data_IF_604710456125
#
_entry.id   IF_604710456125
#
_cell.length_a   1.000
_cell.length_b   1.000
_cell.length_c   1.000
_cell.angle_alpha   90.00
_cell.angle_beta   90.00
_cell.angle_gamma   90.00
#
_symmetry.space_group_name_H-M   'P 1'
#
loop_
_entity.id
_entity.type
_entity.pdbx_description
1 polymer ?
#
# COMPACT_ATOMS: atom_id res chain seq x y z
N UNK A 1 8.37 8.39 12.44
CA UNK A 1 8.33 7.37 13.69
C UNK A 1 8.13 8.67 15.09
N UNK A 2 7.14 9.29 14.77
CA UNK A 2 7.29 9.98 15.87
C UNK A 2 5.95 9.37 16.87
N UNK A 3 5.89 9.50 18.36
CA UNK A 3 5.02 8.98 18.85
C UNK A 3 2.72 10.42 18.62
N UNK A 4 1.81 9.71 18.40
CA UNK A 4 0.80 10.05 18.09
C UNK A 4 -0.06 11.14 19.23
N UNK A 5 -0.98 10.96 18.91
CA UNK A 5 -1.71 11.75 20.38
C UNK A 5 -1.62 11.05 21.57
N UNK A 6 -2.04 9.59 21.32
CA UNK A 6 -1.97 8.47 21.96
C UNK A 6 -0.80 8.47 22.63
N UNK A 7 0.32 8.81 22.74
CA UNK A 7 1.57 8.62 23.20
C UNK A 7 1.95 9.75 24.96
N UNK A 8 0.04 10.50 24.70
CA UNK A 8 0.39 11.20 26.30
C UNK A 8 1.89 12.41 26.13
N UNK A 9 2.16 12.72 27.15
CA UNK A 9 3.52 13.49 27.83
C UNK A 9 4.32 13.37 26.49
N UNK A 10 4.73 12.00 25.86
CA UNK A 10 5.49 11.57 24.64
C UNK A 10 5.05 12.17 23.02
N UNK A 11 3.68 12.67 23.08
CA UNK A 11 3.47 13.49 21.37
C UNK A 11 4.56 13.84 20.72
N UNK A 12 4.73 13.58 19.69
CA UNK A 12 5.61 14.21 18.64
C UNK A 12 7.28 14.05 18.89
N UNK A 13 7.09 12.83 20.62
CA UNK A 13 8.86 12.51 20.63
C UNK A 13 9.06 11.72 19.32
N UNK A 14 10.34 11.52 18.86
CA UNK A 14 11.02 10.28 18.23
C UNK A 14 10.77 8.96 19.24
N UNK A 15 10.58 7.78 18.44
CA UNK A 15 10.16 6.45 19.24
C UNK A 15 11.20 5.78 19.82
N UNK A 16 12.49 6.03 19.51
CA UNK A 16 13.65 5.37 19.88
C UNK A 16 14.41 6.33 21.15
N UNK A 17 14.11 7.79 21.10
CA UNK A 17 14.06 8.42 21.84
C UNK A 17 12.92 8.45 23.29
N UNK A 18 12.17 7.90 22.74
CA UNK A 18 10.87 7.43 24.18
C UNK A 18 11.49 6.76 24.81
N UNK A 19 11.94 5.85 23.79
CA UNK A 19 11.88 4.44 25.19
C UNK A 19 13.09 4.28 25.98
N UNK A 20 14.05 5.52 25.37
CA UNK A 20 15.37 5.71 26.87
C UNK A 20 14.11 6.75 27.99
N UNK A 21 13.24 7.36 27.28
CA UNK A 21 12.75 8.60 28.25
C UNK A 21 11.63 7.62 29.42
N UNK A 22 11.02 6.96 29.26
CA UNK A 22 10.02 5.73 29.34
C UNK A 22 10.71 5.29 30.73
N UNK A 23 12.05 4.92 30.76
CA UNK A 23 12.47 3.63 31.40
C UNK A 23 12.61 4.56 32.09
N UNK A 24 13.09 5.72 32.48
CA UNK A 24 13.84 6.86 33.29
C UNK A 24 12.50 7.40 34.10
N UNK A 25 11.40 7.73 33.60
CA UNK A 25 9.93 7.63 34.49
C UNK A 25 9.34 7.24 34.99
N UNK A 26 9.12 5.82 34.39
CA UNK A 26 9.10 4.42 35.34
C UNK A 26 9.38 4.28 36.77
N UNK A 27 11.13 4.40 35.87
CA UNK A 27 11.89 4.34 37.57
C UNK A 27 11.67 5.21 38.58
N UNK A 28 11.77 6.73 38.26
CA UNK A 28 11.16 7.70 38.80
C UNK A 28 9.29 7.40 39.73
N UNK A 29 8.74 6.99 39.07
CA UNK A 29 7.33 6.64 39.24
C UNK A 29 7.61 4.56 40.61
N UNK A 30 8.69 4.38 40.57
CA UNK A 30 8.78 3.39 41.34
C UNK A 30 7.90 2.16 40.87
N UNK A 31 7.79 2.05 39.13
CA UNK A 31 7.29 1.30 38.68
C UNK A 31 7.71 0.11 37.99
N UNK A 32 9.15 0.05 38.23
CA UNK A 32 9.79 -1.01 37.79
C UNK A 32 11.01 -1.64 38.41
N UNK A 33 10.05 -3.03 38.47
CA UNK A 33 10.76 -4.01 39.29
C UNK A 33 12.54 -4.84 38.81
N UNK A 34 12.65 -4.65 37.73
CA UNK A 34 13.84 -5.17 37.45
C UNK A 34 13.73 -4.68 35.48
N UNK A 35 15.20 -4.73 35.20
CA UNK A 35 15.94 -4.29 34.07
C UNK A 35 16.75 -5.37 33.69
N UNK A 36 16.72 -5.74 33.03
CA UNK A 36 17.27 -7.06 32.28
C UNK A 36 17.71 -7.24 30.59
N UNK A 37 19.25 -7.13 30.31
CA UNK A 37 19.67 -7.27 29.03
C UNK A 37 18.62 -8.60 28.04
N UNK A 38 18.43 -8.24 27.12
CA UNK A 38 17.68 -8.99 26.39
C UNK A 38 17.69 -8.87 24.85
N UNK A 39 18.33 -9.94 24.13
CA UNK A 39 18.65 -9.71 22.73
C UNK A 39 17.19 -11.03 22.17
N UNK A 40 16.90 -9.59 20.99
CA UNK A 40 15.64 -10.14 19.79
C UNK A 40 16.02 -9.78 18.56
N UNK A 41 15.42 -10.23 17.78
CA UNK A 41 15.48 -10.06 16.30
C UNK A 41 15.09 -8.93 16.25
N UNK A 42 15.00 -8.14 15.84
CA UNK A 42 13.70 -6.84 14.48
C UNK A 42 14.13 -7.06 13.72
N UNK A 43 12.67 -6.61 12.98
CA UNK A 43 12.69 -6.65 11.33
C UNK A 43 13.20 -5.01 11.04
N UNK A 44 13.90 -5.27 9.76
CA UNK A 44 14.23 -4.14 9.22
C UNK A 44 13.50 -4.15 7.72
N UNK A 45 13.04 -2.77 7.20
CA UNK A 45 13.24 -2.37 5.76
C UNK A 45 14.27 -3.05 4.79
N UNK A 46 13.89 -3.63 3.91
CA UNK A 46 15.06 -4.43 3.07
C UNK A 46 15.52 -3.10 2.23
N UNK A 47 14.74 -2.10 1.71
CA UNK A 47 15.27 -0.54 0.86
C UNK A 47 15.89 0.15 1.48
N UNK A 48 15.65 0.96 3.42
CA UNK A 48 15.74 1.70 4.20
C UNK A 48 16.73 1.50 4.96
N UNK A 49 16.95 0.11 5.46
CA UNK A 49 17.43 -0.44 6.51
C UNK A 49 16.51 -0.06 7.93
N UNK A 50 15.53 0.90 7.41
CA UNK A 50 14.72 1.02 9.01
C UNK A 50 14.03 0.42 10.15
N UNK A 51 13.85 0.35 11.14
CA UNK A 51 12.96 -0.60 11.70
C UNK A 51 11.81 -0.90 11.24
N UNK A 52 11.18 -1.85 11.54
CA UNK A 52 9.88 -1.59 10.52
C UNK A 52 9.00 -1.49 12.35
N UNK A 53 7.86 -0.96 11.37
CA UNK A 53 6.65 -0.55 12.59
C UNK A 53 5.46 -0.94 11.98
N UNK A 54 4.14 -2.22 12.52
CA UNK A 54 3.16 -2.12 12.45
C UNK A 54 2.17 -0.39 12.17
N UNK A 55 2.08 -0.48 10.82
CA UNK A 55 0.62 1.00 10.60
C UNK A 55 -0.02 -0.17 9.82
N UNK A 56 -1.20 0.63 9.80
CA UNK A 56 -2.67 0.51 9.03
C UNK A 56 -2.75 1.68 7.88
N UNK A 57 -2.69 1.16 6.91
CA UNK A 57 -2.59 2.70 5.61
C UNK A 57 -3.75 2.22 4.56
N UNK A 58 -4.09 3.18 4.23
CA UNK A 58 -4.95 2.59 2.88
C UNK A 58 -4.13 2.16 2.13
N UNK A 59 -4.26 1.23 0.77
CA UNK A 59 -3.49 0.45 -0.10
C UNK A 59 -4.62 0.44 -1.43
N UNK A 60 -3.61 0.57 -2.51
CA UNK A 60 -4.67 0.29 -4.02
C UNK A 60 -4.43 -0.97 -4.48
N UNK A 61 -5.86 -1.85 -4.30
CA UNK A 61 -5.77 -3.48 -4.23
C UNK A 61 -6.39 -3.31 -6.35
N UNK A 62 -6.19 -4.94 -6.97
CA UNK A 62 -6.51 -4.90 -8.36
C UNK A 62 -7.41 -6.14 -7.55
N UNK A 63 -8.64 -6.30 -8.42
CA UNK A 63 -9.31 -7.14 -7.70
C UNK A 63 -9.03 -8.49 -9.03
N UNK A 64 -8.70 -9.62 -8.60
CA UNK A 64 -8.12 -10.80 -9.10
C UNK A 64 -9.30 -12.05 -9.64
N UNK A 65 -10.05 -11.89 -8.91
CA UNK A 65 -10.86 -12.81 -9.47
C UNK A 65 -11.70 -13.19 -10.36
N UNK A 66 -11.85 -11.83 -11.03
CA UNK A 66 -12.82 -12.04 -12.24
C UNK A 66 -11.61 -12.42 -13.73
N UNK A 67 -10.61 -11.78 -13.02
CA UNK A 67 -9.25 -11.60 -14.39
C UNK A 67 -8.82 -13.15 -14.20
N UNK A 68 -8.49 -13.84 -13.05
CA UNK A 68 -8.58 -15.10 -12.92
C UNK A 68 -9.57 -16.54 -12.99
N UNK A 69 -10.37 -16.17 -13.25
CA UNK A 69 -11.86 -16.71 -13.50
C UNK A 69 -11.74 -16.81 -15.68
N UNK A 70 -11.55 -15.92 -15.99
CA UNK A 70 -11.00 -16.11 -17.61
C UNK A 70 -9.65 -16.42 -17.78
N UNK A 71 -8.31 -16.42 -17.11
CA UNK A 71 -7.33 -17.03 -17.00
C UNK A 71 -7.27 -18.57 -17.06
N UNK A 72 -8.32 -18.58 -16.38
CA UNK A 72 -8.60 -20.19 -16.02
C UNK A 72 -9.62 -21.20 -16.87
N UNK A 73 -10.48 -20.17 -17.44
CA UNK A 73 -11.31 -21.03 -18.40
C UNK A 73 -10.50 -21.55 -19.58
N UNK A 74 -9.76 -20.40 -20.63
CA UNK A 74 -9.23 -20.83 -21.44
C UNK A 74 -8.07 -22.21 -21.34
N UNK A 75 -7.61 -22.26 -20.16
CA UNK A 75 -6.98 -23.56 -20.06
C UNK A 75 -7.44 -24.54 -19.24
N UNK A 76 -8.36 -24.58 -19.24
CA UNK A 76 -9.38 -25.85 -18.73
C UNK A 76 -10.05 -26.10 -20.07
N UNK A 77 -10.27 -25.76 -20.88
CA UNK A 77 -10.78 -25.75 -22.26
C UNK A 77 -9.55 -26.33 -22.99
N UNK A 78 -8.62 -26.39 -22.56
CA UNK A 78 -7.93 -26.19 -23.53
C UNK A 78 -7.17 -25.53 -24.52
N UNK A 79 -7.57 -24.46 -24.83
CA UNK A 79 -7.19 -23.11 -25.67
C UNK A 79 -5.86 -22.79 -25.44
N UNK A 80 -5.09 -22.79 -24.22
CA UNK A 80 -4.09 -22.23 -24.03
C UNK A 80 -3.91 -24.09 -23.24
N UNK A 81 -2.58 -24.81 -23.58
CA UNK A 81 -2.33 -25.84 -23.50
C UNK A 81 -0.20 -25.32 -22.30
N UNK A 82 -0.45 -26.69 -21.03
CA UNK A 82 0.88 -26.59 -20.77
C UNK A 82 1.32 -27.83 -20.88
N UNK A 83 2.89 -27.32 -21.30
CA UNK A 83 3.83 -28.37 -21.33
C UNK A 83 5.07 -28.59 -20.63
N UNK A 84 5.23 -29.99 -19.67
CA UNK A 84 4.34 -30.33 -19.21
C UNK A 84 2.79 -30.73 -18.83
N UNK A 85 2.08 -31.66 -19.30
CA UNK A 85 0.63 -31.16 -18.82
C UNK A 85 0.43 -30.75 -16.94
N UNK A 86 1.33 -32.17 -16.17
CA UNK A 86 1.21 -31.42 -15.03
C UNK A 86 0.90 -30.01 -14.37
N UNK A 87 1.71 -29.07 -15.14
CA UNK A 87 1.21 -27.40 -14.72
C UNK A 87 0.18 -27.05 -14.63
N UNK A 88 -1.22 -27.84 -15.70
CA UNK A 88 -1.96 -27.45 -15.89
C UNK A 88 -2.46 -27.39 -14.04
N UNK A 89 -2.37 -28.01 -13.95
CA UNK A 89 -3.23 -28.17 -11.77
C UNK A 89 -2.33 -27.36 -11.01
N UNK A 90 -0.93 -27.10 -11.00
CA UNK A 90 -0.49 -26.09 -10.35
C UNK A 90 -1.14 -24.73 -10.82
N UNK A 91 -1.59 -24.22 -11.94
CA UNK A 91 -2.16 -23.42 -12.45
C UNK A 91 -3.47 -22.66 -11.96
N UNK A 92 -4.29 -24.49 -12.11
CA UNK A 92 -5.49 -24.37 -11.74
C UNK A 92 -5.37 -23.49 -9.88
N UNK A 93 -4.98 -24.32 -9.42
CA UNK A 93 -4.79 -24.27 -7.73
C UNK A 93 -4.44 -22.60 -7.37
N UNK A 94 -3.72 -21.99 -8.50
CA UNK A 94 -3.33 -20.63 -7.85
C UNK A 94 -4.06 -19.83 -8.53
N UNK A 95 -4.79 -19.49 -9.94
CA UNK A 95 -6.29 -19.00 -10.09
C UNK A 95 -7.48 -18.99 -9.27
N UNK A 96 -7.67 -20.84 -8.70
CA UNK A 96 -8.87 -20.63 -7.87
C UNK A 96 -8.44 -20.35 -6.45
N UNK A 97 -6.94 -19.70 -5.76
CA UNK A 97 -6.64 -19.59 -4.89
C UNK A 97 -6.28 -18.33 -4.80
N UNK A 98 -6.33 -17.21 -5.96
CA UNK A 98 -6.02 -16.14 -6.05
C UNK A 98 -6.14 -15.18 -5.18
N UNK A 99 -5.04 -14.33 -4.77
CA UNK A 99 -6.00 -13.26 -3.47
C UNK A 99 -5.89 -11.88 -4.37
N UNK A 100 -6.78 -10.38 -3.62
CA UNK A 100 -6.47 -9.38 -4.61
C UNK A 100 -5.08 -9.14 -4.26
N UNK A 101 -4.45 -8.38 -5.45
CA UNK A 101 -3.22 -7.90 -5.60
C UNK A 101 -2.79 -6.26 -5.17
N UNK A 102 -2.00 -5.98 -4.05
CA UNK A 102 -1.77 -4.75 -3.79
C UNK A 102 -0.85 -4.08 -4.77
N UNK A 103 -1.73 -2.98 -5.30
CA UNK A 103 -0.45 -2.35 -6.24
C UNK A 103 0.25 -1.00 -6.09
N UNK A 104 0.30 -0.74 -4.93
CA UNK A 104 0.75 0.54 -4.26
C UNK A 104 1.84 0.52 -3.83
N UNK A 105 2.99 1.22 -3.61
CA UNK A 105 4.36 1.22 -2.87
C UNK A 105 4.48 2.67 -2.87
N UNK A 106 5.35 2.47 -1.62
CA UNK A 106 5.60 3.71 -0.67
C UNK A 106 6.99 3.91 -1.04
N UNK A 107 7.10 4.27 -2.26
CA UNK A 107 8.41 4.62 -2.68
C UNK A 107 8.61 5.78 -3.47
N UNK A 108 9.82 6.47 -3.33
CA UNK A 108 10.22 8.02 -3.73
C UNK A 108 10.13 7.59 -5.26
N UNK A 109 10.73 6.81 -6.11
CA UNK A 109 10.72 6.46 -7.30
C UNK A 109 9.79 5.14 -7.88
N UNK A 110 9.37 5.70 -9.09
CA UNK A 110 8.29 4.68 -9.78
C UNK A 110 6.92 5.54 -10.85
N UNK A 111 6.07 4.50 -10.79
CA UNK A 111 5.12 5.72 -11.45
C UNK A 111 4.21 5.91 -10.37
N UNK A 112 3.97 6.87 -10.11
CA UNK A 112 3.03 7.69 -9.32
C UNK A 112 1.93 7.31 -9.62
N UNK A 113 0.88 6.95 -8.88
CA UNK A 113 -0.92 6.54 -8.77
C UNK A 113 -1.29 7.66 -9.41
N UNK A 114 -1.80 7.52 -10.50
CA UNK A 114 -2.86 8.68 -11.33
C UNK A 114 -4.82 8.86 -10.81
N UNK A 115 -4.23 8.54 -9.46
CA UNK A 115 -5.61 8.89 -8.35
C UNK A 115 -5.87 10.63 -7.81
N UNK A 116 -6.42 11.11 -7.93
CA UNK A 116 -6.86 12.59 -7.14
C UNK A 116 -7.80 12.59 -6.32
N UNK A 117 -7.01 13.24 -4.60
CA UNK A 117 -8.32 13.09 -3.80
C UNK A 117 -8.43 14.00 -3.33
N UNK A 118 -10.01 14.42 -3.42
CA UNK A 118 -11.05 15.85 -2.98
C UNK A 118 -10.52 15.65 -1.78
N UNK A 119 -11.21 17.39 -1.24
CA UNK A 119 -11.54 17.83 -0.08
C UNK A 119 -12.72 16.92 0.90
N UNK A 120 -13.93 16.07 0.25
CA UNK A 120 -14.93 15.42 0.48
C UNK A 120 -14.15 14.04 0.79
N UNK A 121 -13.17 13.38 0.33
CA UNK A 121 -12.59 12.27 0.39
C UNK A 121 -13.01 11.37 -0.55
N UNK A 122 -13.48 11.86 -1.63
CA UNK A 122 -13.97 10.93 -2.90
C UNK A 122 -12.27 11.60 -3.76
N UNK A 123 -12.86 9.96 -4.72
CA UNK A 123 -11.28 9.68 -5.58
C UNK A 123 -11.74 9.88 -6.70
N UNK A 124 -10.80 10.81 -7.91
CA UNK A 124 -10.98 10.74 -9.11
C UNK A 124 -9.40 10.09 -9.87
N UNK A 125 -9.81 9.43 -10.75
CA UNK A 125 -8.96 8.83 -11.52
C UNK A 125 -8.41 9.22 -12.84
N UNK A 126 -7.31 9.94 -13.40
CA UNK A 126 -7.30 10.46 -14.45
C UNK A 126 -5.93 10.90 -14.67
N UNK A 127 -5.10 10.65 -15.96
CA UNK A 127 -3.74 11.15 -16.31
C UNK A 127 -3.10 12.51 -15.63
N UNK A 128 -3.88 13.24 -16.14
CA UNK A 128 -3.65 14.59 -15.51
C UNK A 128 -4.64 15.36 -14.34
N UNK A 129 -4.28 16.29 -13.82
CA UNK A 129 -4.62 17.07 -12.62
C UNK A 129 -6.19 17.83 -13.40
N UNK A 130 -5.57 18.13 -14.41
CA UNK A 130 -6.81 18.70 -15.17
C UNK A 130 -8.09 18.59 -15.04
N UNK A 131 -7.49 17.08 -16.05
CA UNK A 131 -8.47 16.16 -16.36
C UNK A 131 -9.27 15.81 -15.08
N UNK A 132 -8.24 15.22 -14.00
CA UNK A 132 -9.27 14.79 -12.68
C UNK A 132 -10.30 16.02 -12.11
N UNK A 133 -9.70 17.08 -12.57
CA UNK A 133 -10.63 18.16 -11.84
C UNK A 133 -12.17 18.28 -12.96
N UNK A 134 -11.91 18.11 -13.91
CA UNK A 134 -13.21 18.38 -14.93
C UNK A 134 -13.69 17.22 -14.47
N UNK A 135 -13.61 15.72 -14.11
CA UNK A 135 -14.18 14.50 -14.20
C UNK A 135 -14.87 14.97 -12.30
N UNK A 136 -14.18 15.74 -11.97
CA UNK A 136 -15.18 15.65 -10.53
C UNK A 136 -15.72 16.87 -10.57
N UNK A 137 -15.55 18.12 -11.55
CA UNK A 137 -16.61 19.14 -11.51
C UNK A 137 -17.89 18.31 -12.33
N UNK A 138 -17.88 17.58 -13.41
CA UNK A 138 -19.04 16.49 -14.12
C UNK A 138 -19.82 15.62 -12.80
N UNK A 139 -19.01 15.06 -11.92
CA UNK A 139 -19.85 14.47 -11.14
C UNK A 139 -20.06 14.53 -9.55
N UNK A 140 -19.42 15.89 -9.26
CA UNK A 140 -19.63 16.09 -8.25
C UNK A 140 -20.31 17.39 -8.27
N UNK A 141 -20.67 18.35 -9.05
CA UNK A 141 -20.78 19.68 -9.54
C UNK A 141 -19.69 20.72 -9.40
N UNK A 142 -19.76 21.92 -10.04
CA UNK A 142 -18.58 23.10 -10.19
C UNK A 142 -18.10 23.60 -8.84
N UNK A 143 -18.90 23.60 -7.14
CA UNK A 143 -18.52 23.52 -6.64
C UNK A 143 -17.65 23.05 -5.25
N UNK A 144 -17.33 21.87 -6.03
CA UNK A 144 -16.71 21.00 -5.11
C UNK A 144 -15.63 20.99 -4.78
N UNK A 145 -14.19 21.58 -5.29
CA UNK A 145 -13.00 22.15 -5.03
C UNK A 145 -13.01 22.88 -6.15
N UNK A 146 -11.67 23.54 -5.63
CA UNK A 146 -10.23 24.20 -6.56
C UNK A 146 -9.10 23.19 -7.14
N UNK A 147 -8.63 23.57 -8.08
CA UNK A 147 -8.02 22.22 -8.46
C UNK A 147 -6.75 22.21 -7.93
N UNK A 148 -6.30 23.02 -6.74
CA UNK A 148 -5.04 23.44 -5.95
C UNK A 148 -5.27 22.38 -4.78
N UNK A 149 -6.71 22.18 -4.42
CA UNK A 149 -7.00 21.68 -3.32
C UNK A 149 -7.08 20.05 -4.04
N UNK A 150 -6.65 19.70 -4.61
CA UNK A 150 -6.71 18.14 -5.34
C UNK A 150 -5.49 17.81 -5.24
N UNK A 151 -5.34 16.49 -4.50
CA UNK A 151 -4.35 15.73 -3.68
C UNK A 151 -3.69 14.56 -4.54
N UNK A 152 -3.00 14.91 -6.12
CA UNK A 152 -2.33 13.13 -6.12
C UNK A 152 -1.89 12.59 -4.99
N UNK A 153 -2.41 11.25 -5.34
CA UNK A 153 -1.54 9.93 -4.12
C UNK A 153 -0.02 10.19 -4.36
N UNK A 154 0.71 10.07 -3.60
CA UNK A 154 1.81 9.81 -3.36
C UNK A 154 2.16 8.43 -3.76
N UNK A 155 1.55 7.51 -3.47
CA UNK A 155 2.52 6.05 -3.60
C UNK A 155 2.62 6.04 -4.89
N UNK A 156 2.93 4.84 -5.76
CA UNK A 156 3.81 4.45 -6.89
C UNK A 156 3.09 3.42 -7.24
N UNK A 157 2.89 3.26 -8.64
CA UNK A 157 2.84 1.63 -8.94
C UNK A 157 3.75 0.38 -8.75
N UNK A 158 3.18 -0.59 -8.23
CA UNK A 158 3.64 -1.79 -8.74
C UNK A 158 4.88 -1.93 -9.91
N UNK A 159 5.96 -1.98 -9.46
CA UNK A 159 6.90 -2.42 -11.38
C UNK A 159 6.14 -3.25 -12.16
N UNK A 160 5.49 -4.99 -11.71
CA UNK A 160 4.77 -5.67 -12.30
C UNK A 160 3.35 -5.51 -12.88
N UNK A 161 2.78 -4.39 -12.09
CA UNK A 161 1.57 -3.91 -12.66
C UNK A 161 1.74 -3.27 -13.99
N UNK A 162 3.17 -2.82 -14.27
CA UNK A 162 3.23 -1.80 -15.77
C UNK A 162 4.00 -2.39 -16.43
N UNK A 163 4.43 -3.30 -15.89
CA UNK A 163 5.03 -4.81 -17.01
C UNK A 163 4.09 -5.50 -17.76
N UNK A 164 2.97 -5.99 -17.05
CA UNK A 164 2.10 -7.09 -17.24
C UNK A 164 1.34 -5.97 -18.59
N UNK A 165 1.46 -4.86 -18.41
CA UNK A 165 1.01 -3.77 -19.70
C UNK A 165 1.71 -3.86 -20.91
N UNK A 166 2.65 -4.47 -20.58
CA UNK A 166 3.08 -4.01 -22.01
C UNK A 166 2.84 -5.08 -23.34
N UNK A 167 2.24 -5.92 -23.49
CA UNK A 167 1.68 -6.84 -24.71
C UNK A 167 0.81 -5.88 -25.03
N UNK A 168 0.02 -4.83 -24.66
CA UNK A 168 -1.32 -4.46 -24.60
C UNK A 168 -0.77 -2.87 -25.49
N UNK A 169 0.56 -2.78 -24.48
CA UNK A 169 1.27 -0.98 -25.20
C UNK A 169 2.38 -0.76 -26.12
N UNK A 170 2.15 -1.91 -26.60
CA UNK A 170 3.27 -2.06 -27.85
C UNK A 170 2.77 -2.26 -29.01
#
# INVERSE_FOLDING_TARGET
GTLNDNGMQYKGMDRFAVRKQIVKDLEAAGLIEKIEDYTNKVGHSERTDSVIEPKLSAQWFLKMEDLAKKALEVVENDTIQFHPAKFKNTYRHWMENIKDWCISRQLWWGQRIPAYYLPNKEVVVAETCEEAYRIAQERYGNDICTIDQMMQDEDVLDTWFSSWLWPISV
#
